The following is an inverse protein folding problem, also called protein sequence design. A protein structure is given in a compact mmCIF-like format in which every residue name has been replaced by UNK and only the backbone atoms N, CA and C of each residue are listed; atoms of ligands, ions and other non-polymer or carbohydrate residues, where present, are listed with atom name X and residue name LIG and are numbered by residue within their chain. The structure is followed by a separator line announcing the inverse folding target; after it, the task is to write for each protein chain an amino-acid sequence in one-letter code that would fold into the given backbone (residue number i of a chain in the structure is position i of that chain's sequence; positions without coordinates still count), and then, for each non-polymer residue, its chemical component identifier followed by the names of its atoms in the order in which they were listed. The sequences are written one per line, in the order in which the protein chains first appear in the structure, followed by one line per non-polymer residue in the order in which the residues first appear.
data_IF_878181875837
#
_entry.id   IF_878181875837
#
_cell.length_a   1.000
_cell.length_b   1.000
_cell.length_c   1.000
_cell.angle_alpha   90.00
_cell.angle_beta   90.00
_cell.angle_gamma   90.00
#
_symmetry.space_group_name_H-M   'P 1'
#
loop_
_entity.id
_entity.type
_entity.pdbx_description
1 polymer ?
#
# COMPACT_ATOMS: atom_id res chain seq x y z
N UNK A 1 -31.78 -31.88 -36.43
CA UNK A 1 -31.08 -30.88 -36.43
C UNK A 1 -31.96 -29.85 -35.11
N UNK A 2 -31.05 -29.30 -34.11
CA UNK A 2 -31.43 -28.38 -33.08
C UNK A 2 -29.93 -27.76 -32.65
N UNK A 3 -29.50 -26.50 -32.93
CA UNK A 3 -28.04 -25.50 -32.56
C UNK A 3 -28.64 -24.77 -33.75
N UNK A 4 -29.38 -23.40 -32.73
CA UNK A 4 -27.62 -23.08 -31.80
C UNK A 4 -28.56 -21.64 -31.41
N UNK A 5 -29.30 -22.45 -30.04
CA UNK A 5 -29.58 -21.56 -28.97
C UNK A 5 -28.31 -21.64 -27.90
N UNK A 6 -27.20 -22.63 -27.39
CA UNK A 6 -25.96 -22.68 -26.78
C UNK A 6 -24.81 -21.82 -27.49
N UNK A 7 -24.82 -20.99 -28.52
CA UNK A 7 -24.05 -20.62 -28.71
C UNK A 7 -23.80 -19.25 -28.34
N UNK A 8 -25.14 -18.14 -28.40
CA UNK A 8 -25.28 -16.85 -28.45
C UNK A 8 -25.32 -16.66 -26.90
N UNK A 9 -25.66 -17.45 -25.88
CA UNK A 9 -25.28 -17.25 -24.50
C UNK A 9 -24.38 -17.31 -24.46
N UNK A 10 -23.37 -17.71 -25.12
CA UNK A 10 -21.27 -18.37 -25.05
C UNK A 10 -20.78 -16.97 -25.23
N UNK A 11 -21.16 -15.81 -26.53
CA UNK A 11 -20.95 -15.24 -26.67
C UNK A 11 -21.33 -13.89 -26.17
N UNK A 12 -22.17 -13.68 -25.40
CA UNK A 12 -22.96 -13.12 -24.15
C UNK A 12 -21.90 -12.84 -23.01
N UNK A 13 -21.14 -14.48 -22.54
CA UNK A 13 -20.72 -14.50 -21.23
C UNK A 13 -19.25 -14.07 -21.98
N UNK A 14 -18.57 -14.31 -23.16
CA UNK A 14 -17.40 -14.31 -23.73
C UNK A 14 -17.25 -12.15 -23.87
N UNK A 15 -18.31 -11.74 -24.17
CA UNK A 15 -18.62 -10.21 -24.05
C UNK A 15 -18.29 -9.57 -22.63
N UNK A 16 -18.03 -10.14 -21.91
CA UNK A 16 -17.50 -9.69 -20.63
C UNK A 16 -16.19 -10.26 -19.90
N UNK A 17 -15.33 -11.11 -21.01
CA UNK A 17 -13.81 -11.88 -20.88
C UNK A 17 -12.86 -10.90 -21.46
N UNK A 18 -13.30 -9.89 -21.96
CA UNK A 18 -11.68 -9.39 -22.23
C UNK A 18 -11.27 -8.78 -21.42
N UNK A 19 -9.69 -8.71 -20.79
CA UNK A 19 -9.04 -8.35 -20.29
C UNK A 19 -9.18 -6.82 -20.17
N UNK A 20 -9.36 -6.18 -18.77
CA UNK A 20 -10.04 -4.80 -18.69
C UNK A 20 -8.96 -3.94 -19.15
N UNK A 21 -9.48 -3.59 -20.15
CA UNK A 21 -8.12 -2.70 -21.16
C UNK A 21 -7.88 -1.74 -20.07
N UNK A 22 -6.45 -1.67 -20.57
CA UNK A 22 -5.20 -0.59 -19.80
C UNK A 22 -6.31 0.92 -19.72
N UNK A 23 -6.08 1.47 -18.59
CA UNK A 23 -6.69 2.91 -18.46
C UNK A 23 -6.43 3.56 -19.39
N UNK A 24 -7.47 4.30 -19.69
CA UNK A 24 -7.35 5.60 -20.97
C UNK A 24 -5.89 6.37 -21.22
N UNK A 25 -5.72 6.92 -19.72
CA UNK A 25 -4.48 7.65 -19.53
C UNK A 25 -2.96 6.37 -19.58
N UNK A 26 -3.18 5.37 -19.88
CA UNK A 26 -1.98 4.19 -19.91
C UNK A 26 -1.16 4.74 -20.74
N UNK A 27 0.43 5.34 -20.71
CA UNK A 27 0.93 5.53 -21.43
C UNK A 27 1.40 4.36 -22.43
N UNK A 28 0.83 4.74 -23.53
CA UNK A 28 0.97 3.50 -24.62
C UNK A 28 2.32 3.06 -25.45
N UNK A 29 3.16 3.54 -24.71
CA UNK A 29 4.71 3.52 -25.35
C UNK A 29 5.67 3.22 -24.01
N UNK A 30 5.18 3.40 -22.80
CA UNK A 30 5.47 2.35 -22.04
C UNK A 30 4.98 1.09 -21.93
N UNK A 31 5.73 0.33 -22.14
CA UNK A 31 5.30 -1.39 -21.84
C UNK A 31 5.09 -1.71 -20.02
N UNK A 32 3.94 -2.21 -19.91
CA UNK A 32 3.78 -2.53 -18.50
C UNK A 32 4.69 -3.76 -18.24
N UNK A 33 5.88 -2.63 -17.18
CA UNK A 33 6.51 -3.90 -16.58
C UNK A 33 6.96 -3.87 -15.25
N UNK A 34 6.29 -5.26 -15.89
CA UNK A 34 6.12 -6.55 -13.81
C UNK A 34 7.75 -6.31 -13.14
N UNK A 35 7.06 -5.79 -12.10
CA UNK A 35 8.36 -5.97 -11.14
C UNK A 35 8.98 -7.51 -11.37
N UNK A 36 9.70 -7.86 -12.48
CA UNK A 36 10.78 -9.31 -12.74
C UNK A 36 11.58 -9.14 -11.36
N UNK A 37 11.44 -10.28 -10.48
CA UNK A 37 12.68 -10.59 -9.39
C UNK A 37 14.02 -10.69 -10.20
N UNK A 38 14.83 -10.43 -9.61
CA UNK A 38 16.58 -11.08 -10.08
C UNK A 38 16.02 -12.51 -10.26
N UNK A 39 15.42 -13.20 -10.91
CA UNK A 39 15.39 -14.75 -11.38
C UNK A 39 14.67 -15.50 -12.81
N UNK A 40 15.10 -16.07 -12.92
CA UNK A 40 14.74 -17.49 -14.46
C UNK A 40 13.35 -17.63 -14.74
N UNK A 41 12.49 -16.69 -14.30
CA UNK A 41 11.31 -17.11 -14.40
C UNK A 41 10.58 -16.19 -15.64
N UNK A 42 10.16 -16.77 -16.69
CA UNK A 42 9.90 -15.97 -18.11
C UNK A 42 8.59 -15.11 -17.56
N UNK A 43 8.24 -13.97 -18.47
CA UNK A 43 7.29 -13.16 -18.84
C UNK A 43 5.59 -13.55 -18.84
N UNK A 44 5.60 -14.55 -18.56
CA UNK A 44 4.42 -15.02 -19.09
C UNK A 44 3.16 -15.61 -18.06
N UNK A 45 3.19 -14.53 -16.64
CA UNK A 45 1.98 -14.40 -15.88
C UNK A 45 1.35 -13.63 -16.17
N UNK A 46 0.47 -13.52 -17.18
CA UNK A 46 -1.06 -12.52 -17.38
C UNK A 46 -1.80 -12.49 -16.43
N UNK A 47 -1.47 -12.41 -15.05
CA UNK A 47 -2.01 -12.66 -13.92
C UNK A 47 -1.71 -12.43 -12.79
N UNK A 48 -2.11 -10.67 -12.09
CA UNK A 48 -1.31 -10.34 -10.99
C UNK A 48 -1.50 -8.51 -11.34
N UNK A 49 -1.44 -7.72 -10.63
CA UNK A 49 -1.09 -6.11 -10.21
C UNK A 49 -0.51 -5.98 -10.66
N UNK A 50 -0.48 -4.51 -11.47
CA UNK A 50 0.43 -3.76 -12.57
C UNK A 50 0.72 -2.75 -11.67
N UNK A 51 1.90 -2.15 -12.11
CA UNK A 51 1.96 -0.45 -10.96
C UNK A 51 2.43 0.24 -12.44
N UNK A 52 2.02 1.41 -12.61
CA UNK A 52 2.04 1.96 -13.76
C UNK A 52 2.01 3.80 -13.64
N UNK A 53 1.83 4.41 -14.76
CA UNK A 53 2.04 6.15 -14.17
C UNK A 53 3.81 6.46 -13.87
N UNK A 54 4.22 6.33 -12.95
CA UNK A 54 4.70 6.86 -12.49
C UNK A 54 4.74 8.06 -12.52
N UNK A 55 3.99 8.98 -12.20
CA UNK A 55 3.42 10.51 -12.24
C UNK A 55 4.60 11.13 -11.70
N UNK A 56 5.52 12.06 -12.51
CA UNK A 56 6.37 13.14 -11.63
C UNK A 56 7.63 12.58 -10.67
N UNK A 57 7.41 10.99 -10.72
CA UNK A 57 8.01 10.64 -9.52
C UNK A 57 10.01 10.54 -10.21
N UNK A 58 10.55 10.85 -11.79
CA UNK A 58 11.49 11.33 -12.14
C UNK A 58 12.06 12.53 -11.83
N UNK A 59 10.58 13.19 -12.15
CA UNK A 59 10.86 14.59 -11.71
C UNK A 59 11.55 15.35 -10.18
N UNK A 60 10.40 15.04 -9.67
CA UNK A 60 10.63 15.55 -7.82
C UNK A 60 11.77 14.55 -6.90
N UNK A 61 12.26 13.14 -7.61
CA UNK A 61 12.46 12.65 -7.05
C UNK A 61 14.22 11.44 -7.69
N UNK A 62 14.32 12.43 -8.94
CA UNK A 62 15.60 11.33 -10.44
C UNK A 62 14.98 10.31 -10.81
N UNK A 63 16.07 9.88 -11.33
CA UNK A 63 15.96 8.84 -12.08
C UNK A 63 15.99 7.34 -11.33
N UNK A 64 16.28 7.19 -10.69
CA UNK A 64 16.38 6.20 -9.75
C UNK A 64 14.57 6.05 -8.51
N UNK A 65 13.95 6.78 -8.98
CA UNK A 65 12.67 7.04 -7.94
C UNK A 65 11.80 6.08 -8.16
N UNK A 66 11.44 5.43 -9.48
CA UNK A 66 11.09 4.40 -9.85
C UNK A 66 11.36 2.88 -9.53
N UNK A 67 12.90 2.59 -9.74
CA UNK A 67 13.70 1.36 -9.14
C UNK A 67 13.27 1.48 -7.83
N UNK A 68 13.43 2.59 -6.68
CA UNK A 68 13.11 2.51 -5.33
C UNK A 68 11.79 2.08 -5.26
N UNK A 69 10.25 2.11 -6.07
CA UNK A 69 9.39 1.74 -6.02
C UNK A 69 9.13 0.35 -6.36
N UNK A 70 9.86 0.07 -7.46
CA UNK A 70 9.50 -1.10 -8.19
C UNK A 70 10.25 -2.21 -6.78
N UNK A 71 11.50 -1.90 -6.02
CA UNK A 71 12.30 -2.77 -5.09
C UNK A 71 11.47 -3.04 -4.00
N UNK A 72 10.32 -2.05 -3.86
CA UNK A 72 10.26 -1.87 -2.39
C UNK A 72 8.24 -2.56 -2.77
N UNK A 73 7.70 -2.51 -3.75
CA UNK A 73 6.64 -3.58 -4.68
C UNK A 73 7.05 -5.15 -3.90
N UNK A 74 7.76 -5.66 -4.87
CA UNK A 74 8.42 -6.96 -4.57
C UNK A 74 8.84 -6.95 -3.46
N UNK A 75 9.67 -6.09 -2.34
CA UNK A 75 9.93 -6.47 -1.00
C UNK A 75 8.23 -6.25 0.00
N UNK A 76 7.60 -5.74 -0.25
CA UNK A 76 6.68 -5.89 0.23
C UNK A 76 5.50 -7.38 0.00
N UNK A 77 5.67 -7.81 -1.19
CA UNK A 77 5.11 -9.15 -1.53
C UNK A 77 5.96 -10.54 -0.88
N UNK A 78 7.12 -10.05 -0.65
CA UNK A 78 8.49 -11.03 0.36
C UNK A 78 7.98 -11.15 1.54
N UNK A 79 7.57 -9.90 2.08
CA UNK A 79 6.72 -9.59 3.52
C UNK A 79 5.78 -10.56 3.95
N UNK A 80 4.47 -10.57 2.76
CA UNK A 80 3.47 -10.92 3.05
C UNK A 80 3.85 -12.41 2.59
N UNK A 81 4.86 -13.17 1.85
CA UNK A 81 5.01 -14.94 1.91
C UNK A 81 6.02 -15.30 2.47
N UNK A 82 6.04 -14.16 3.69
CA UNK A 82 6.93 -14.79 4.61
C UNK A 82 6.01 -15.73 5.35
N UNK A 83 6.48 -17.14 5.78
CA UNK A 83 5.80 -18.10 6.07
C UNK A 83 5.38 -17.30 7.99
N UNK A 84 4.26 -17.83 8.04
CA UNK A 84 3.33 -17.42 9.58
C UNK A 84 2.52 -15.85 8.85
N UNK A 85 2.56 -15.32 7.68
CA UNK A 85 2.04 -14.06 7.80
C UNK A 85 1.05 -14.29 6.50
N UNK A 86 0.51 -14.54 5.32
CA UNK A 86 -0.05 -15.11 4.47
C UNK A 86 -0.95 -16.16 4.54
N UNK A 87 -0.44 -17.22 5.91
CA UNK A 87 -1.34 -18.28 6.03
C UNK A 87 -0.85 -18.85 7.58
N UNK A 88 -1.66 -19.54 8.24
CA UNK A 88 -1.02 -19.96 9.61
C UNK A 88 -0.51 -19.42 10.68
N UNK A 89 -0.74 -17.88 10.71
CA UNK A 89 -0.66 -17.06 11.98
C UNK A 89 -1.01 -17.47 13.10
N UNK A 90 0.21 -17.63 13.75
CA UNK A 90 0.37 -17.74 15.15
C UNK A 90 -0.07 -16.58 15.89
N UNK A 91 -1.19 -16.58 16.23
CA UNK A 91 -1.66 -15.76 16.93
C UNK A 91 -1.18 -15.40 18.35
N UNK A 92 -0.40 -16.02 18.93
CA UNK A 92 0.43 -16.03 20.18
C UNK A 92 1.61 -15.79 20.06
N UNK A 93 2.31 -15.63 19.03
CA UNK A 93 3.32 -15.19 19.23
C UNK A 93 3.75 -13.52 19.47
N UNK A 94 5.10 -13.42 19.69
CA UNK A 94 5.20 -12.01 20.31
C UNK A 94 5.00 -10.99 18.70
N UNK A 95 5.50 -11.33 17.58
CA UNK A 95 5.43 -10.66 16.39
C UNK A 95 3.44 -10.47 16.08
N UNK A 96 3.05 -10.92 16.26
CA UNK A 96 1.51 -10.96 15.89
C UNK A 96 1.12 -10.20 17.31
N UNK A 97 1.32 -10.25 18.42
CA UNK A 97 0.82 -9.13 19.39
C UNK A 97 1.06 -8.01 19.09
N UNK A 98 2.53 -7.93 18.74
CA UNK A 98 2.59 -6.29 18.04
C UNK A 98 2.45 -5.44 17.01
N UNK A 99 2.10 -6.70 16.05
CA UNK A 99 1.23 -6.09 14.59
C UNK A 99 0.21 -6.48 14.95
N UNK A 100 -0.77 -6.98 15.14
CA UNK A 100 -1.92 -7.16 15.12
C UNK A 100 -3.20 -7.00 16.56
N UNK A 101 -2.27 -6.79 17.94
CA UNK A 101 -2.63 -6.60 18.43
C UNK A 101 -3.18 -8.02 19.27
N UNK A 102 -3.54 -7.88 20.47
CA UNK A 102 -3.76 -9.21 21.60
C UNK A 102 -4.83 -10.31 21.04
N UNK A 103 -5.07 -10.99 20.76
CA UNK A 103 -5.50 -12.26 20.48
C UNK A 103 -6.87 -12.49 20.69
N UNK A 104 -6.85 -12.25 22.32
CA UNK A 104 -8.83 -11.94 22.90
C UNK A 104 -9.16 -10.78 22.49
N UNK A 105 -8.47 -9.73 21.80
CA UNK A 105 -9.01 -8.68 21.52
C UNK A 105 -9.51 -8.54 20.08
N UNK A 106 -8.69 -9.35 19.21
CA UNK A 106 -8.95 -9.66 17.84
C UNK A 106 -9.41 -10.76 17.18
N UNK A 107 -10.14 -11.96 18.07
CA UNK A 107 -10.64 -13.29 17.45
C UNK A 107 -11.52 -13.15 16.73
N UNK A 108 -12.50 -11.98 16.67
CA UNK A 108 -13.70 -12.26 15.94
C UNK A 108 -13.08 -11.58 14.14
N UNK A 109 -12.05 -10.97 14.30
CA UNK A 109 -11.61 -10.38 13.17
C UNK A 109 -10.55 -11.00 12.87
N UNK A 110 -9.65 -12.26 13.18
CA UNK A 110 -8.42 -13.07 13.12
C UNK A 110 -9.01 -14.01 11.21
N UNK A 111 -10.29 -13.97 11.24
CA UNK A 111 -10.01 -14.94 9.77
C UNK A 111 -10.28 -13.50 8.83
N UNK A 112 -10.32 -12.50 9.48
CA UNK A 112 -10.55 -11.26 8.12
C UNK A 112 -9.18 -11.21 8.22
N UNK A 113 -8.28 -10.42 8.96
CA UNK A 113 -7.09 -10.16 8.45
C UNK A 113 -6.17 -11.37 7.99
N UNK A 114 -6.49 -12.60 8.00
CA UNK A 114 -5.67 -13.87 7.51
C UNK A 114 -6.09 -13.69 6.24
N UNK A 115 -7.21 -13.06 5.70
CA UNK A 115 -7.81 -13.23 4.00
C UNK A 115 -7.26 -12.15 3.65
N UNK A 116 -7.34 -10.52 4.04
CA UNK A 116 -6.28 -9.36 3.70
C UNK A 116 -5.03 -9.77 3.69
N UNK A 117 -4.36 -10.50 4.65
CA UNK A 117 -2.68 -10.82 4.46
C UNK A 117 -2.79 -11.88 3.03
N UNK A 118 -3.85 -12.76 3.30
CA UNK A 118 -3.31 -13.84 1.71
C UNK A 118 -4.02 -12.90 0.78
N UNK A 119 -5.09 -12.39 -0.05
CA UNK A 119 -4.98 -11.52 -0.80
C UNK A 119 -3.81 -10.35 -1.25
N UNK A 120 -3.20 -10.04 -0.22
CA UNK A 120 -1.80 -8.97 -0.78
C UNK A 120 -1.04 -9.75 -1.27
N UNK A 121 -0.72 -11.19 -0.73
CA UNK A 121 0.48 -11.87 -1.02
C UNK A 121 0.21 -12.55 -2.51
N UNK A 122 -0.81 -12.12 -2.80
CA UNK A 122 -1.03 -12.69 -4.51
C UNK A 122 -1.33 -11.58 -5.60
N UNK A 123 -0.61 -10.44 -5.44
CA UNK A 123 -0.68 -9.64 -5.80
C UNK A 123 0.21 -8.96 -7.30
N UNK A 124 1.53 -9.70 -6.55
CA UNK A 124 2.47 -9.91 -8.05
C UNK A 124 2.58 -11.28 -8.75
N UNK A 125 1.63 -12.16 -7.65
CA UNK A 125 1.60 -13.43 -8.61
C UNK A 125 0.05 -14.03 -8.19
N UNK A 126 -0.80 -13.96 -9.35
CA UNK A 126 -1.97 -14.44 -9.11
C UNK A 126 -2.16 -15.28 -9.66
N UNK A 127 -2.49 -16.86 -8.91
CA UNK A 127 -3.16 -17.91 -10.18
C UNK A 127 -4.85 -17.85 -9.98
N UNK A 128 -5.61 -17.28 -9.16
CA UNK A 128 -6.55 -17.00 -8.82
C UNK A 128 -7.39 -16.44 -9.39
N UNK A 129 -7.04 -15.19 -9.50
CA UNK A 129 -7.66 -13.96 -10.31
C UNK A 129 -7.34 -13.58 -12.00
N UNK A 130 -8.82 -14.00 -12.65
CA UNK A 130 -8.43 -14.17 -13.72
C UNK A 130 -8.07 -12.50 -15.06
N UNK A 131 -7.60 -11.63 -14.03
CA UNK A 131 -8.10 -10.57 -14.00
C UNK A 131 -6.48 -9.52 -14.31
N UNK A 132 -6.33 -8.82 -15.30
CA UNK A 132 -5.02 -7.34 -14.75
C UNK A 132 -5.65 -6.47 -14.03
N UNK A 133 -4.98 -6.31 -13.04
CA UNK A 133 -4.95 -5.27 -11.99
C UNK A 133 -4.48 -4.24 -11.93
N UNK A 134 -4.77 -3.00 -11.86
CA UNK A 134 -3.78 -1.54 -12.04
C UNK A 134 -3.47 -0.88 -10.78
N UNK A 135 -2.31 -0.60 -10.24
CA UNK A 135 -1.96 0.56 -9.44
C UNK A 135 -1.50 1.79 -9.76
N UNK A 136 -2.35 2.45 -10.15
CA UNK A 136 -1.19 3.87 -10.59
C UNK A 136 -0.65 4.56 -9.81
N UNK A 137 0.53 4.79 -9.55
CA UNK A 137 1.75 5.33 -9.12
C UNK A 137 2.12 6.60 -9.46
N UNK A 138 1.91 6.98 -8.64
CA UNK A 138 2.44 9.09 -8.40
C UNK A 138 3.17 9.42 -7.28
N UNK A 139 3.96 10.60 -7.91
CA UNK A 139 4.78 11.22 -7.00
C UNK A 139 4.61 12.52 -6.84
N UNK A 140 3.83 13.30 -7.82
CA UNK A 140 3.14 14.58 -8.00
C UNK A 140 2.43 15.38 -6.80
N UNK A 141 1.64 14.36 -6.41
CA UNK A 141 1.16 14.85 -4.92
C UNK A 141 0.07 15.50 -5.16
N UNK A 142 -1.09 14.84 -5.96
CA UNK A 142 -2.47 15.67 -6.59
C UNK A 142 -3.27 15.93 -5.29
N UNK A 143 -2.97 15.41 -4.17
CA UNK A 143 -4.04 15.80 -3.06
C UNK A 143 -3.33 16.50 -2.25
N UNK A 144 -1.97 17.24 -2.56
CA UNK A 144 -1.08 18.33 -1.76
C UNK A 144 -1.00 17.75 -0.13
N UNK A 145 -0.85 16.04 0.37
CA UNK A 145 -0.58 16.07 1.11
C UNK A 145 0.72 15.69 1.92
N UNK A 146 1.81 15.64 0.58
CA UNK A 146 2.93 15.08 1.24
C UNK A 146 3.73 16.58 1.90
N UNK A 147 3.64 17.79 1.51
CA UNK A 147 4.16 19.03 1.80
C UNK A 147 4.41 18.97 3.16
N UNK A 148 5.20 19.48 3.63
CA UNK A 148 6.09 20.21 4.72
C UNK A 148 5.51 21.53 4.26
N UNK A 149 4.10 22.39 4.49
CA UNK A 149 3.90 23.42 4.15
C UNK A 149 4.60 24.81 4.83
N UNK A 150 5.49 25.51 4.29
CA UNK A 150 5.93 26.72 4.85
C UNK A 150 4.25 27.36 5.39
N UNK A 151 4.33 28.16 6.34
CA UNK A 151 3.59 28.61 7.24
C UNK A 151 2.70 30.00 6.23
N UNK A 152 3.11 30.24 5.06
CA UNK A 152 3.10 31.35 3.83
C UNK A 152 1.94 30.96 3.09
N UNK A 153 1.42 29.96 3.03
CA UNK A 153 0.33 29.94 2.02
C UNK A 153 -0.84 30.10 2.62
N UNK A 154 -1.26 31.13 1.13
CA UNK A 154 -2.77 32.41 1.21
C UNK A 154 -4.04 31.33 1.47
N UNK A 155 -3.74 29.82 1.95
CA UNK A 155 -5.15 29.62 1.89
C UNK A 155 -5.76 28.62 3.28
N UNK A 156 -4.53 29.17 4.17
CA UNK A 156 -4.96 28.84 5.60
C UNK A 156 -6.07 29.82 6.50
N UNK A 157 -6.79 28.96 6.90
CA UNK A 157 -7.24 30.01 8.25
C UNK A 157 -6.33 30.41 8.88
N UNK A 158 -6.21 32.13 9.91
CA UNK A 158 -5.31 32.77 10.46
C UNK A 158 -3.95 31.82 11.04
N UNK A 159 -3.67 32.75 10.90
CA UNK A 159 -1.90 32.47 12.07
C UNK A 159 -2.40 31.93 13.66
N UNK A 160 -1.43 31.10 14.27
CA UNK A 160 -1.94 30.57 15.30
C UNK A 160 -1.42 32.12 16.10
N UNK A 161 -1.94 31.89 17.33
CA UNK A 161 -1.90 33.27 18.29
C UNK A 161 -0.05 33.35 18.88
N UNK A 162 0.25 34.48 18.80
CA UNK A 162 1.57 34.83 19.13
C UNK A 162 1.78 33.61 20.69
N UNK A 163 2.78 33.14 20.28
CA UNK A 163 3.13 32.62 21.60
C UNK A 163 3.21 31.03 21.23
N UNK A 164 2.20 30.19 20.32
CA UNK A 164 2.34 29.05 19.97
C UNK A 164 3.29 28.59 18.77
N UNK A 165 4.49 27.79 19.26
CA UNK A 165 4.95 27.40 17.72
C UNK A 165 4.08 26.52 17.25
N UNK A 166 4.32 26.42 15.82
CA UNK A 166 3.19 25.83 15.32
C UNK A 166 4.18 23.95 15.19
N UNK A 167 3.15 23.24 15.45
CA UNK A 167 3.81 21.57 15.88
C UNK A 167 3.73 21.49 13.93
N UNK A 168 5.24 21.03 14.08
CA UNK A 168 5.29 20.09 12.37
C UNK A 168 3.78 19.00 12.70
N UNK A 169 3.19 19.38 11.80
CA UNK A 169 2.29 18.26 11.15
C UNK A 169 3.23 17.17 10.99
N UNK A 170 3.28 15.71 11.39
CA UNK A 170 4.06 14.61 10.23
C UNK A 170 3.79 14.61 8.99
N UNK A 171 4.66 14.81 8.16
CA UNK A 171 4.30 14.66 6.58
C UNK A 171 4.38 13.13 6.51
N UNK A 172 3.08 12.72 5.83
CA UNK A 172 2.87 11.44 5.20
C UNK A 172 4.88 10.78 4.72
N UNK A 173 4.94 9.48 4.59
CA UNK A 173 5.68 8.95 3.65
C UNK A 173 4.96 8.40 2.47
N UNK A 174 3.93 8.48 2.43
CA UNK A 174 2.82 7.45 1.20
C UNK A 174 1.66 7.93 1.30
N UNK A 175 0.64 8.31 1.00
CA UNK A 175 -0.71 7.86 0.89
C UNK A 175 -1.69 6.92 -0.47
N UNK A 176 -2.68 6.47 -0.09
CA UNK A 176 -3.39 5.65 -1.25
C UNK A 176 -4.76 6.41 -1.15
N UNK A 177 -5.29 5.85 -2.40
CA UNK A 177 -6.83 6.05 -2.83
C UNK A 177 -7.43 4.91 -3.90
N UNK A 178 -8.31 4.59 -3.30
CA UNK A 178 -9.08 3.77 -4.38
C UNK A 178 -9.76 3.99 -5.64
N UNK A 179 -9.63 5.85 -5.97
CA UNK A 179 -9.79 6.42 -7.17
C UNK A 179 -9.19 7.06 -6.85
N UNK A 180 -8.33 7.32 -8.21
CA UNK A 180 -7.02 8.34 -8.53
C UNK A 180 -8.24 9.56 -9.19
N UNK A 181 -7.67 10.83 -8.97
CA UNK A 181 -8.01 11.91 -9.39
C UNK A 181 -8.56 12.39 -10.71
N UNK A 182 -7.58 11.85 -11.19
CA UNK A 182 -7.21 12.27 -12.88
C UNK A 182 -8.23 11.05 -13.31
N UNK A 183 -7.91 9.80 -13.14
CA UNK A 183 -8.73 8.54 -13.43
C UNK A 183 -9.55 7.75 -12.70
N UNK A 184 -10.78 7.99 -12.74
CA UNK A 184 -11.71 7.37 -11.68
C UNK A 184 -12.11 5.87 -11.94
N UNK A 185 -12.08 5.67 -10.47
CA UNK A 185 -12.22 4.10 -10.36
C UNK A 185 -10.80 3.35 -10.49
N UNK A 186 -9.66 4.43 -11.00
CA UNK A 186 -8.44 3.50 -10.93
C UNK A 186 -7.65 3.93 -9.03
N UNK A 187 -7.40 2.79 -8.56
CA UNK A 187 -6.45 3.02 -7.43
C UNK A 187 -5.07 3.13 -7.27
N UNK A 188 -4.66 4.20 -6.44
CA UNK A 188 -3.38 4.75 -6.72
C UNK A 188 -2.65 5.02 -5.39
N UNK A 189 -1.21 4.79 -5.95
CA UNK A 189 -0.32 5.31 -4.40
C UNK A 189 0.21 6.50 -5.29
N UNK A 190 0.55 7.12 -3.99
CA UNK A 190 1.41 8.55 -4.10
C UNK A 190 2.73 8.88 -3.02
N UNK A 191 3.56 8.26 -3.49
CA UNK A 191 5.00 8.41 -2.54
C UNK A 191 5.34 10.22 -2.65
N UNK A 192 5.74 10.14 -1.04
CA UNK A 192 6.35 11.62 -0.80
C UNK A 192 7.64 11.48 -0.55
N UNK A 193 8.52 12.07 -0.14
CA UNK A 193 9.88 12.34 -0.03
C UNK A 193 10.78 11.48 0.64
N UNK A 194 9.75 11.42 1.95
CA UNK A 194 9.96 10.49 3.68
C UNK A 194 10.44 9.32 2.93
N UNK A 195 9.66 8.77 1.70
CA UNK A 195 9.52 7.35 1.25
C UNK A 195 11.03 6.47 0.83
N UNK A 196 11.71 8.27 0.12
CA UNK A 196 12.67 8.06 -1.02
C UNK A 196 14.29 7.84 0.20
N UNK A 197 13.97 8.50 1.27
CA UNK A 197 14.30 8.46 2.13
C UNK A 197 14.68 7.35 3.66
N UNK A 198 14.00 6.39 3.16
CA UNK A 198 13.87 5.19 3.86
C UNK A 198 14.65 4.06 3.24
N UNK A 199 15.37 3.44 3.62
CA UNK A 199 16.05 1.89 3.65
C UNK A 199 15.24 0.78 2.72
N UNK A 200 16.18 0.14 1.67
CA UNK A 200 15.69 -0.77 1.31
C UNK A 200 14.78 -2.10 2.36
N UNK A 201 14.27 -3.30 2.15
CA UNK A 201 13.92 -4.34 3.09
C UNK A 201 15.47 -4.62 3.62
N UNK A 202 16.41 -4.78 3.02
CA UNK A 202 17.10 -5.29 3.03
C UNK A 202 18.46 -5.11 3.71
N UNK A 203 18.38 -3.76 3.84
CA UNK A 203 19.27 -2.46 3.94
C UNK A 203 18.58 -2.34 5.89
N UNK A 204 17.41 -2.43 5.53
CA UNK A 204 16.97 -2.16 7.03
C UNK A 204 17.01 -3.58 8.03
N UNK A 205 16.70 -4.40 7.55
CA UNK A 205 17.17 -5.88 8.50
C UNK A 205 18.78 -5.50 8.51
N UNK A 206 19.45 -5.39 7.91
CA UNK A 206 20.82 -5.58 8.05
C UNK A 206 21.40 -3.95 9.10
N UNK A 207 20.89 -2.75 9.20
CA UNK A 207 20.81 -2.17 9.44
C UNK A 207 20.41 -2.45 11.18
N UNK A 208 19.34 -2.93 11.66
CA UNK A 208 18.60 -2.93 12.39
C UNK A 208 19.23 -4.12 13.07
N UNK A 209 19.28 -5.29 12.69
CA UNK A 209 20.70 -6.34 13.17
C UNK A 209 21.94 -5.78 13.61
N UNK A 210 22.33 -5.15 13.28
CA UNK A 210 23.89 -4.43 13.67
C UNK A 210 24.03 -3.46 14.85
N UNK A 211 22.89 -3.08 15.34
CA UNK A 211 22.46 -2.53 16.46
C UNK A 211 22.57 -2.98 17.94
N UNK A 212 23.45 -2.46 18.68
CA UNK A 212 23.22 -2.94 20.23
C UNK A 212 21.90 -2.89 20.79
N UNK A 213 21.88 -3.98 21.65
CA UNK A 213 20.88 -4.05 22.13
C UNK A 213 20.40 -2.59 23.59
N UNK A 214 19.59 -2.72 23.68
CA UNK A 214 17.80 -2.84 23.16
C UNK A 214 17.79 -2.35 21.94
N UNK A 215 18.03 -1.64 20.76
CA UNK A 215 18.04 -1.34 19.47
C UNK A 215 17.33 -1.86 18.86
N UNK A 216 18.38 -3.15 18.58
CA UNK A 216 18.23 -4.29 17.63
C UNK A 216 16.74 -5.02 17.77
N UNK A 217 15.58 -4.47 19.22
CA UNK A 217 14.40 -5.53 19.22
C UNK A 217 13.77 -4.12 19.43
N UNK A 218 14.52 -2.88 18.70
CA UNK A 218 12.93 -1.71 18.57
C UNK A 218 12.53 -2.02 17.02
N UNK A 219 11.57 -2.25 16.88
CA UNK A 219 10.83 -2.44 15.38
C UNK A 219 10.54 -1.47 14.60
N UNK A 220 11.25 -0.15 15.18
CA UNK A 220 10.87 1.07 14.56
C UNK A 220 12.43 1.37 14.22
N UNK A 221 13.69 0.77 14.65
CA UNK A 221 15.14 0.43 13.84
C UNK A 221 14.74 -0.63 12.29
N UNK A 222 13.95 -0.94 12.08
CA UNK A 222 13.51 -1.62 11.08
C UNK A 222 12.98 -1.46 9.97
N UNK A 223 11.93 0.11 10.01
CA UNK A 223 11.32 0.93 9.08
C UNK A 223 11.85 0.55 7.73
N UNK A 224 11.10 1.06 6.56
CA UNK A 224 11.83 0.46 5.43
C UNK A 224 10.54 1.16 4.49
N UNK A 225 11.32 1.08 2.90
CA UNK A 225 10.24 1.42 1.80
C UNK A 225 9.09 0.18 1.32
N UNK A 226 9.48 -1.19 2.15
CA UNK A 226 8.80 -1.91 1.47
C UNK A 226 7.32 -2.51 2.43
N UNK A 227 7.72 -1.95 4.08
CA UNK A 227 6.62 -1.70 4.92
C UNK A 227 5.64 -0.41 4.30
N UNK A 228 6.19 0.80 4.02
CA UNK A 228 5.55 1.66 3.82
C UNK A 228 4.63 1.90 2.48
N UNK A 229 5.08 0.71 1.99
CA UNK A 229 4.66 0.22 0.84
C UNK A 229 3.14 -0.32 0.61
N UNK A 230 3.55 -1.44 1.68
CA UNK A 230 2.88 -2.50 2.10
C UNK A 230 1.43 -1.81 2.99
N UNK A 231 2.05 -0.68 4.05
CA UNK A 231 0.85 -0.04 4.51
C UNK A 231 0.10 0.23 3.28
N UNK A 232 0.28 1.31 2.45
CA UNK A 232 -0.42 1.79 1.19
C UNK A 232 -1.26 0.73 0.73
N UNK A 233 -0.83 -0.50 0.13
CA UNK A 233 -1.61 -1.40 -0.31
C UNK A 233 -2.98 -2.08 0.47
N UNK A 234 -2.51 -2.18 1.93
CA UNK A 234 -3.57 -2.07 2.50
C UNK A 234 -5.05 -1.64 2.63
N UNK A 235 -4.59 -0.34 2.34
CA UNK A 235 -5.55 0.56 2.04
C UNK A 235 -6.42 0.86 1.02
N UNK A 236 -6.28 -0.25 -0.13
CA UNK A 236 -6.47 -0.48 -1.39
C UNK A 236 -7.64 -1.23 -1.07
N UNK A 237 -8.97 -1.46 -1.48
CA UNK A 237 -10.11 -2.33 -1.36
C UNK A 237 -9.60 -3.01 -2.91
N UNK A 238 -8.83 -3.00 -3.80
CA UNK A 238 -7.84 -3.74 -4.84
C UNK A 238 -7.50 -5.08 -4.00
N UNK A 239 -6.28 -4.42 -2.99
CA UNK A 239 -5.34 -5.65 -2.22
C UNK A 239 -5.68 -6.37 -1.56
N UNK A 240 -6.64 -5.50 -0.85
CA UNK A 240 -7.91 -5.99 0.73
C UNK A 240 -8.63 -7.00 0.23
N UNK A 241 -9.47 -6.54 -0.84
CA UNK A 241 -10.43 -7.47 -0.98
C UNK A 241 -11.35 -7.12 0.03
N UNK A 242 -11.81 -5.81 -0.19
CA UNK A 242 -12.87 -4.72 0.50
C UNK A 242 -13.90 -4.06 0.03
N UNK A 243 -14.77 -3.63 0.94
CA UNK A 243 -16.43 -3.41 -0.13
C UNK A 243 -16.52 -2.12 0.97
N UNK A 244 -17.50 -1.57 0.30
CA UNK A 244 -18.56 -0.62 1.27
C UNK A 244 -19.29 -0.70 2.44
N UNK A 245 -19.35 -2.23 2.29
CA UNK A 245 -20.32 -3.18 3.10
C UNK A 245 -19.44 -4.37 3.93
N UNK A 246 -17.85 -4.02 3.93
CA UNK A 246 -17.20 -4.93 4.63
C UNK A 246 -17.09 -6.53 4.76
N UNK A 247 -17.41 -6.84 3.49
CA UNK A 247 -17.77 -8.27 2.72
C UNK A 247 -17.28 -8.41 1.46
N UNK A 248 -16.15 -9.05 1.59
CA UNK A 248 -15.59 -9.92 2.12
C UNK A 248 -15.03 -9.78 3.48
N UNK A 249 -14.42 -8.16 3.37
CA UNK A 249 -13.06 -7.85 4.45
C UNK A 249 -13.87 -6.31 4.05
N UNK A 250 -13.94 -5.88 6.11
CA UNK A 250 -13.72 -4.43 5.96
C UNK A 250 -12.38 -3.79 5.18
N UNK A 251 -12.73 -2.07 5.10
CA UNK A 251 -11.51 -1.21 4.88
C UNK A 251 -10.44 -1.89 5.64
N UNK A 252 -9.41 -1.10 5.42
CA UNK A 252 -8.25 -0.96 6.27
C UNK A 252 -8.22 0.76 5.89
N UNK A 253 -8.83 1.25 7.43
CA UNK A 253 -7.54 2.43 7.72
C UNK A 253 -6.60 2.61 8.65
N UNK A 254 -6.13 4.19 8.44
CA UNK A 254 -5.28 4.11 9.48
C UNK A 254 -5.71 4.88 11.07
N UNK A 255 -4.82 4.20 12.26
CA UNK A 255 -5.57 4.06 13.34
C UNK A 255 -5.20 5.56 13.91
N UNK A 256 -6.20 6.66 14.24
CA UNK A 256 -5.17 7.66 14.75
C UNK A 256 -5.96 7.92 16.17
N UNK A 257 -4.94 7.93 16.77
CA UNK A 257 -5.39 7.87 18.50
C UNK A 257 -4.62 9.06 19.35
N UNK A 258 -5.76 10.20 19.75
CA UNK A 258 -5.92 11.26 20.10
C UNK A 258 -5.83 11.62 21.44
N UNK A 259 -4.56 11.60 22.78
CA UNK A 259 -4.82 11.64 24.08
C UNK A 259 -5.10 12.63 24.76
N UNK A 260 -5.83 13.56 25.02
CA UNK A 260 -6.04 14.51 25.75
C UNK A 260 -5.17 14.59 27.24
N UNK A 261 -4.34 14.84 27.30
CA UNK A 261 -3.68 15.00 28.86
C UNK A 261 -4.20 15.94 29.78
N UNK A 262 -5.00 16.28 30.96
CA UNK A 262 -5.74 16.89 31.57
C UNK A 262 -4.81 17.67 32.20
N UNK A 263 -4.59 18.86 32.18
CA UNK A 263 -4.18 19.36 33.52
C UNK A 263 -3.92 19.36 34.62
N UNK A 264 -2.67 19.29 34.66
CA UNK A 264 -2.39 19.20 36.41
C UNK A 264 -3.20 19.97 37.62
N UNK A 265 -4.20 19.38 38.39
CA UNK A 265 -4.53 19.81 39.62
C UNK A 265 -3.17 19.93 40.35
N UNK A 266 -3.00 21.44 40.73
CA UNK A 266 -1.63 21.57 41.58
C UNK A 266 -2.58 21.75 42.46
N UNK A 267 -2.74 20.87 43.48
CA UNK A 267 -2.90 21.10 45.07
C UNK A 267 -1.01 21.96 45.67
N UNK A 268 -1.17 22.81 45.29
CA UNK A 268 -0.93 24.00 46.45
C UNK A 268 -1.13 25.51 46.78
#
# INVERSE_FOLDING_TARGET
MVLPAALTALALLLGYTSAADPPADFPGDETPYRVIPTGTVGPDNAMGTYLYGYNGCNEFFGKGAKGKIDDAYYDAWLITNTAGVASNIDWNNAAALEFLGAPGLNQGKQGQIQAVLKNVATMIYSYENPFQHYIKVRCDDPRKKCQKRPDQDRCLPKKPDPGEAPKPKPTPLAYSMNSDPDSKGVPMINFCEGFFNRHSLADAITYGKALASPNNLKLAMFDNRAQTFLHEMLHLDLAADSSADDTPNPRVDDLTIDFKTGKKDRFD
#
